data_IF_536426191931
#
_entry.id   IF_536426191931
#
_cell.length_a   1.000
_cell.length_b   1.000
_cell.length_c   1.000
_cell.angle_alpha   90.00
_cell.angle_beta   90.00
_cell.angle_gamma   90.00
#
_symmetry.space_group_name_H-M   'P 1'
#
loop_
_entity.id
_entity.type
_entity.pdbx_description
1 polymer ?
#
# COMPACT_ATOMS: atom_id res chain seq x y z
N UNK A 1 30.09 -6.93 5.14
CA UNK A 1 29.95 -8.41 4.56
C UNK A 1 28.64 -9.03 4.47
N UNK A 2 28.63 -9.49 3.34
CA UNK A 2 27.26 -9.75 2.70
C UNK A 2 26.91 -11.08 3.17
N UNK A 3 25.76 -10.79 4.06
CA UNK A 3 25.38 -12.18 4.91
C UNK A 3 23.79 -12.33 4.55
N UNK A 4 23.35 -13.54 4.28
CA UNK A 4 22.60 -14.59 4.10
C UNK A 4 21.06 -14.18 3.70
N UNK A 5 20.36 -14.44 2.70
CA UNK A 5 19.49 -14.29 2.12
C UNK A 5 17.87 -14.64 2.61
N UNK A 6 18.09 -15.06 4.31
CA UNK A 6 17.03 -15.41 4.93
C UNK A 6 16.67 -14.34 6.09
N UNK A 7 17.79 -13.43 6.11
CA UNK A 7 17.68 -12.18 7.17
C UNK A 7 17.10 -10.94 5.89
N UNK A 8 15.98 -10.91 5.26
CA UNK A 8 15.67 -9.81 4.73
C UNK A 8 14.33 -9.61 5.39
N UNK A 9 14.21 -9.45 7.36
CA UNK A 9 13.98 -8.53 7.93
C UNK A 9 14.28 -7.66 8.04
N UNK A 10 13.77 -5.99 7.82
CA UNK A 10 14.59 -4.65 8.21
C UNK A 10 14.29 -4.57 9.90
N UNK A 11 15.25 -4.54 10.38
CA UNK A 11 15.02 -3.98 12.14
C UNK A 11 14.30 -2.55 11.73
N UNK A 12 13.44 -2.08 12.77
CA UNK A 12 12.71 -1.04 13.04
C UNK A 12 13.15 0.36 12.80
N UNK A 13 14.54 0.38 12.58
CA UNK A 13 15.97 1.58 12.69
C UNK A 13 15.84 1.10 11.31
N UNK A 14 16.30 0.23 10.62
CA UNK A 14 16.11 0.65 9.04
C UNK A 14 14.80 0.08 8.12
N UNK A 15 13.98 0.19 8.58
CA UNK A 15 12.95 0.51 8.10
C UNK A 15 12.16 1.60 7.89
N UNK A 16 12.64 2.38 9.14
CA UNK A 16 12.54 3.90 9.31
C UNK A 16 13.27 4.55 7.92
N UNK A 17 14.64 4.33 8.22
CA UNK A 17 15.82 4.39 7.21
C UNK A 17 14.74 4.45 5.84
N UNK A 18 14.13 2.83 5.50
CA UNK A 18 13.66 2.88 3.93
C UNK A 18 12.42 3.77 3.83
N UNK A 19 11.65 3.86 4.87
CA UNK A 19 10.45 4.70 4.65
C UNK A 19 10.85 6.58 4.22
N UNK A 20 12.02 6.65 4.86
CA UNK A 20 12.61 8.25 5.01
C UNK A 20 13.05 8.70 3.49
N UNK A 21 13.96 7.68 2.93
CA UNK A 21 14.23 7.28 1.32
C UNK A 21 13.20 7.21 0.47
N UNK A 22 11.91 6.86 0.87
CA UNK A 22 11.03 6.36 -0.03
C UNK A 22 10.59 7.64 -0.24
N UNK A 23 10.17 8.23 1.05
CA UNK A 23 9.98 9.51 0.94
C UNK A 23 9.92 10.78 0.36
N UNK A 24 11.50 10.68 0.57
CA UNK A 24 12.52 11.16 -0.67
C UNK A 24 11.78 11.39 -2.07
N UNK A 25 12.80 10.00 -2.29
CA UNK A 25 11.99 9.71 -3.42
C UNK A 25 10.28 9.92 -4.00
N UNK A 26 9.56 9.78 -3.76
CA UNK A 26 7.94 9.97 -4.29
C UNK A 26 8.06 11.44 -4.02
N UNK A 27 8.69 12.36 -3.30
CA UNK A 27 8.33 13.90 -2.89
C UNK A 27 9.25 14.36 -4.07
N UNK A 28 9.93 13.89 -4.78
CA UNK A 28 10.67 14.32 -6.09
C UNK A 28 10.25 13.46 -7.73
N UNK A 29 9.48 13.10 -7.70
CA UNK A 29 8.46 12.35 -8.86
C UNK A 29 8.24 13.48 -9.22
N UNK A 30 8.67 13.08 -10.97
CA UNK A 30 7.86 14.01 -11.96
C UNK A 30 5.92 13.90 -11.62
N UNK A 31 5.46 15.08 -11.74
CA UNK A 31 3.47 15.11 -11.14
C UNK A 31 3.17 14.54 -12.33
N UNK A 32 3.31 14.29 -13.33
CA UNK A 32 2.66 13.52 -14.48
C UNK A 32 2.98 12.35 -14.22
N UNK A 33 3.69 11.61 -13.83
CA UNK A 33 4.05 10.27 -13.18
C UNK A 33 3.20 9.51 -12.24
N UNK A 34 3.44 10.47 -11.51
CA UNK A 34 2.81 10.04 -10.21
C UNK A 34 1.45 10.04 -10.37
N UNK A 35 0.46 11.23 -11.21
CA UNK A 35 -0.96 11.26 -11.24
C UNK A 35 -1.37 10.03 -12.29
N UNK A 36 -0.61 9.42 -13.06
CA UNK A 36 -0.79 8.13 -13.96
C UNK A 36 -0.70 7.04 -12.87
N UNK A 37 0.18 7.09 -12.00
CA UNK A 37 0.34 6.21 -10.75
C UNK A 37 -0.06 6.26 -9.86
N UNK A 38 -1.21 6.65 -9.61
CA UNK A 38 -2.28 7.39 -8.75
C UNK A 38 -3.95 7.06 -9.45
N UNK A 39 -3.70 7.01 -10.47
CA UNK A 39 -4.58 6.48 -11.51
C UNK A 39 -4.97 4.78 -11.40
N UNK A 40 -4.02 5.10 -11.32
CA UNK A 40 -3.96 2.74 -11.88
C UNK A 40 -4.24 2.44 -9.85
N UNK A 41 -3.21 2.97 -9.17
CA UNK A 41 -3.91 2.35 -7.75
C UNK A 41 -5.60 2.59 -7.30
N UNK A 42 -6.15 3.36 -7.84
CA UNK A 42 -7.58 3.60 -7.36
C UNK A 42 -7.98 2.62 -8.07
N UNK A 43 -7.86 2.55 -9.90
CA UNK A 43 -8.27 0.93 -10.46
C UNK A 43 -7.98 -0.28 -9.32
N UNK A 44 -7.18 -0.28 -8.86
CA UNK A 44 -6.59 -1.78 -8.30
C UNK A 44 -7.73 -1.50 -7.19
N UNK A 45 -7.46 -0.12 -6.22
CA UNK A 45 -8.74 -0.58 -5.29
C UNK A 45 -10.15 -0.78 -5.64
N UNK A 46 -10.29 0.07 -6.64
CA UNK A 46 -11.85 -0.41 -7.07
C UNK A 46 -12.48 -1.60 -7.62
N UNK A 47 -11.41 -2.50 -7.87
CA UNK A 47 -11.48 -3.92 -8.57
C UNK A 47 -11.61 -4.78 -6.97
N UNK A 48 -10.78 -4.13 -6.26
CA UNK A 48 -10.68 -4.75 -4.98
C UNK A 48 -12.33 -4.87 -4.00
N UNK A 49 -12.47 -3.37 -4.31
CA UNK A 49 -13.86 -3.00 -3.61
C UNK A 49 -15.18 -4.08 -4.35
N UNK A 50 -15.04 -3.83 -5.97
CA UNK A 50 -16.26 -5.01 -6.27
C UNK A 50 -16.21 -6.24 -5.86
N UNK A 51 -14.96 -7.04 -5.84
CA UNK A 51 -15.22 -8.29 -5.45
C UNK A 51 -15.14 -8.33 -3.78
N UNK A 52 -14.89 -7.14 -2.56
CA UNK A 52 -15.17 -7.17 -1.74
C UNK A 52 -16.89 -7.62 -1.65
N UNK A 53 -17.54 -6.59 -2.25
CA UNK A 53 -19.27 -6.58 -2.10
C UNK A 53 -19.63 -7.59 -3.08
N UNK A 54 -19.13 -8.25 -3.86
CA UNK A 54 -19.41 -9.91 -4.58
C UNK A 54 -19.31 -10.63 -3.22
N UNK A 55 -18.07 -10.53 -2.69
CA UNK A 55 -18.09 -11.88 -1.76
C UNK A 55 -19.23 -11.72 -0.59
N UNK A 56 -19.57 -10.40 -0.20
CA UNK A 56 -20.38 -10.47 0.56
C UNK A 56 -22.07 -9.96 0.92
N UNK A 57 -22.09 -9.72 -0.26
CA UNK A 57 -23.54 -10.26 -0.81
C UNK A 57 -24.17 -11.11 -0.73
N UNK A 58 -25.38 -11.32 0.08
CA UNK A 58 -25.97 -12.52 0.02
C UNK A 58 -25.82 -13.75 1.33
N UNK A 59 -24.56 -12.93 1.85
CA UNK A 59 -23.96 -13.96 3.19
C UNK A 59 -25.06 -13.65 4.19
N UNK A 60 -26.52 -12.98 4.37
CA UNK A 60 -27.21 -12.66 5.49
C UNK A 60 -27.25 -13.79 6.61
N UNK A 61 -27.37 -14.95 6.15
CA UNK A 61 -27.49 -16.46 7.26
C UNK A 61 -26.00 -16.58 7.63
N UNK A 62 -25.41 -15.83 7.24
CA UNK A 62 -23.92 -16.36 7.73
C UNK A 62 -23.26 -15.44 9.15
N UNK A 63 -22.09 -16.04 9.80
CA UNK A 63 -22.11 -15.28 11.13
C UNK A 63 -21.00 -13.83 10.92
N UNK A 64 -21.78 -12.51 10.96
CA UNK A 64 -20.81 -11.48 10.76
C UNK A 64 -19.52 -11.24 10.35
N UNK A 65 -18.97 -11.66 11.67
CA UNK A 65 -17.32 -11.93 11.53
C UNK A 65 -16.42 -12.43 10.70
N UNK A 66 -17.35 -13.62 9.90
CA UNK A 66 -16.65 -14.56 9.11
C UNK A 66 -16.81 -13.27 7.63
N UNK A 67 -18.00 -12.82 7.30
CA UNK A 67 -18.64 -12.17 6.18
C UNK A 67 -17.21 -11.15 6.34
N UNK A 68 -17.11 -10.11 7.36
CA UNK A 68 -16.48 -8.98 7.34
C UNK A 68 -14.53 -9.90 7.14
N UNK A 69 -13.95 -10.85 7.89
CA UNK A 69 -13.22 -11.41 7.42
C UNK A 69 -12.87 -11.70 5.95
N UNK A 70 -13.81 -12.24 5.34
CA UNK A 70 -13.64 -13.09 4.28
C UNK A 70 -14.36 -11.35 3.28
N UNK A 71 -14.41 -10.26 3.13
CA UNK A 71 -14.39 -9.31 2.28
C UNK A 71 -13.03 -8.90 2.48
N UNK A 72 -12.66 -8.32 4.20
CA UNK A 72 -10.95 -8.14 4.19
C UNK A 72 -10.00 -8.76 3.27
N UNK A 73 -9.63 -10.35 3.03
CA UNK A 73 -9.26 -10.69 2.78
C UNK A 73 -9.61 -10.86 0.95
N UNK A 74 -10.13 -10.53 0.65
CA UNK A 74 -10.98 -10.15 -0.89
C UNK A 74 -10.52 -8.43 -1.22
N UNK A 75 -10.28 -7.57 -0.27
CA UNK A 75 -10.05 -6.26 -0.01
C UNK A 75 -8.38 -6.42 -0.27
N UNK A 76 -7.88 -7.11 0.54
CA UNK A 76 -6.31 -7.26 0.41
C UNK A 76 -5.46 -7.47 -0.97
N UNK A 77 -6.17 -7.91 -1.83
CA UNK A 77 -6.08 -8.12 -2.57
C UNK A 77 -5.46 -6.76 -4.02
N UNK A 78 -6.25 -5.66 -3.81
CA UNK A 78 -5.81 -3.86 -4.46
C UNK A 78 -4.92 -3.81 -3.82
N UNK A 79 -4.61 -4.06 -2.71
CA UNK A 79 -2.97 -3.40 -2.04
C UNK A 79 -1.89 -4.31 -2.50
N UNK A 80 -2.18 -5.35 -2.92
CA UNK A 80 -0.96 -6.86 -2.96
C UNK A 80 -0.57 -5.87 -4.76
N UNK A 81 -1.93 -5.56 -5.13
CA UNK A 81 -1.51 -5.13 -7.17
C UNK A 81 -1.23 -3.53 -6.99
N UNK A 82 -1.03 -2.59 -6.09
CA UNK A 82 -0.92 -1.87 -5.84
C UNK A 82 1.17 -1.96 -5.46
N UNK A 83 1.49 -3.04 -4.83
CA UNK A 83 2.71 -3.21 -4.50
C UNK A 83 3.39 -3.76 -5.49
N UNK A 84 2.90 -4.43 -6.11
CA UNK A 84 3.47 -5.63 -7.19
C UNK A 84 3.66 -4.39 -8.86
N UNK A 85 2.35 -3.85 -8.71
CA UNK A 85 2.61 -2.89 -9.88
C UNK A 85 3.66 -1.41 -9.66
N UNK A 86 3.75 -1.47 -8.16
CA UNK A 86 4.37 0.26 -7.99
C UNK A 86 3.26 1.30 -8.06
N UNK A 87 2.30 1.19 -7.67
CA UNK A 87 0.80 2.33 -7.96
C UNK A 87 1.40 3.16 -6.53
N UNK A 88 1.21 4.42 -7.06
CA UNK A 88 1.70 5.54 -6.02
C UNK A 88 0.21 5.98 -5.18
N UNK A 89 -0.85 4.91 -4.51
CA UNK A 89 -1.57 5.22 -3.28
C UNK A 89 -1.42 6.37 -2.48
N UNK A 90 -2.29 6.80 -2.57
CA UNK A 90 -2.10 8.77 -1.58
C UNK A 90 -2.10 7.92 -0.39
N UNK A 91 -2.62 7.62 0.54
CA UNK A 91 -2.31 6.71 1.70
C UNK A 91 -0.89 6.53 1.90
N UNK A 92 -0.11 6.19 0.59
CA UNK A 92 1.43 5.86 0.93
C UNK A 92 2.37 7.02 0.76
N UNK A 93 1.52 7.65 0.00
CA UNK A 93 1.86 9.28 -0.38
C UNK A 93 2.20 10.23 1.26
N UNK A 94 1.39 10.23 1.96
CA UNK A 94 0.78 10.70 2.96
C UNK A 94 2.23 10.14 4.17
N UNK A 95 2.43 9.25 3.65
CA UNK A 95 3.86 8.59 4.56
C UNK A 95 5.54 9.79 4.37
N UNK A 96 4.92 10.28 3.36
CA UNK A 96 6.50 11.12 3.10
C UNK A 96 6.17 11.83 4.35
N UNK A 97 5.22 12.28 5.04
CA UNK A 97 5.54 13.16 6.54
C UNK A 97 6.92 12.71 7.09
N UNK A 98 7.34 11.26 6.74
CA UNK A 98 8.40 10.79 7.86
C UNK A 98 9.82 11.38 7.21
N UNK A 99 9.90 11.81 5.85
CA UNK A 99 11.23 12.50 5.35
C UNK A 99 11.07 14.11 5.76
N UNK A 100 9.87 14.54 5.71
CA UNK A 100 9.47 15.59 6.07
C UNK A 100 9.84 15.82 7.37
N UNK A 101 9.87 14.97 8.51
CA UNK A 101 9.83 15.17 10.05
C UNK A 101 11.51 14.77 9.91
N UNK A 102 12.35 14.14 9.34
CA UNK A 102 13.39 13.58 9.43
C UNK A 102 14.53 14.79 8.92
N UNK A 103 13.65 16.01 8.56
CA UNK A 103 14.29 17.12 7.57
C UNK A 103 14.82 17.08 5.77
N UNK A 104 14.58 15.77 5.18
CA UNK A 104 15.04 16.16 4.34
C UNK A 104 14.31 16.30 3.08
N UNK A 105 13.04 17.15 2.90
CA UNK A 105 12.37 17.76 2.18
C UNK A 105 11.20 18.80 3.02
N UNK A 106 10.79 19.69 2.33
CA UNK A 106 10.40 21.30 2.78
C UNK A 106 8.85 20.49 3.09
#
# INVERSE_FOLDING_TARGET
>A
MKGNKFNNILSPVEMAKVAEETGVYKSTKHPLKTFYLSVTAGMFISIAFVFYISSTVGTAEMSYGIVKLTGGICFSLGLILCIICGADLFTSTVLIVVAKACGHIT
#
